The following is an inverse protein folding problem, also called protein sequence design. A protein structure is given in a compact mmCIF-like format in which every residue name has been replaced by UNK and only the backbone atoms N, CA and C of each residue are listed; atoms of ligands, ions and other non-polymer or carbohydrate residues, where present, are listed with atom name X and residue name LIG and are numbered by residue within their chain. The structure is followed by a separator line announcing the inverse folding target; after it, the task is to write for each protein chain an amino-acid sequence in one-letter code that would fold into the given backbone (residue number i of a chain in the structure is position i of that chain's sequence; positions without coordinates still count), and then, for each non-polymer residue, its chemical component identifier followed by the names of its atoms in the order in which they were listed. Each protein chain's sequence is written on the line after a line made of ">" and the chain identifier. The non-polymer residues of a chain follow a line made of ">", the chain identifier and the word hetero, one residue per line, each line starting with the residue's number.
data_IF_356128815284
#
_entry.id   IF_356128815284
#
_cell.length_a   1.000
_cell.length_b   1.000
_cell.length_c   1.000
_cell.angle_alpha   90.00
_cell.angle_beta   90.00
_cell.angle_gamma   90.00
#
_symmetry.space_group_name_H-M   'P 1'
#
loop_
_entity.id
_entity.type
_entity.pdbx_description
1 polymer ?
#
# COMPACT_ATOMS: atom_id res chain seq x y z
N UNK A 1 -1.27 11.60 7.72
CA UNK A 1 -1.89 10.35 8.85
C UNK A 1 -0.78 10.21 9.31
N UNK A 2 -1.09 10.34 10.77
CA UNK A 2 0.06 9.92 12.06
C UNK A 2 -0.25 8.58 11.89
N UNK A 3 1.12 7.44 11.66
CA UNK A 3 1.47 6.30 11.61
C UNK A 3 2.68 5.84 12.76
N UNK A 4 1.87 5.85 13.70
CA UNK A 4 2.27 6.11 15.21
C UNK A 4 2.23 4.43 15.97
N UNK A 5 2.89 4.09 16.78
CA UNK A 5 2.55 2.84 18.05
C UNK A 5 1.26 2.75 18.30
N UNK A 6 0.57 3.87 19.18
CA UNK A 6 -0.44 4.12 19.35
C UNK A 6 -1.46 3.58 18.32
N UNK A 7 -1.48 4.48 17.43
CA UNK A 7 -2.44 3.91 16.52
C UNK A 7 -2.32 2.19 15.95
N UNK A 8 -1.27 1.72 15.97
CA UNK A 8 -1.36 0.65 15.65
C UNK A 8 -2.02 -0.57 16.79
N UNK A 9 -1.82 -0.12 17.77
CA UNK A 9 -2.40 -0.71 19.36
C UNK A 9 -3.39 -0.79 19.55
N UNK A 10 -4.09 0.11 18.93
CA UNK A 10 -5.71 0.53 18.45
C UNK A 10 -5.91 -0.44 17.43
N UNK A 11 -5.37 -0.53 16.23
CA UNK A 11 -6.21 -0.97 14.83
C UNK A 11 -5.72 -2.12 15.11
N UNK A 12 -4.82 -2.79 15.75
CA UNK A 12 -4.41 -4.61 15.76
C UNK A 12 -4.27 -5.18 17.64
N UNK A 13 -5.84 -4.72 17.69
CA UNK A 13 -5.42 -4.46 19.37
C UNK A 13 -5.80 -5.99 19.70
N UNK A 14 -6.64 -7.02 18.99
CA UNK A 14 -6.72 -8.58 18.93
C UNK A 14 -5.00 -9.22 18.61
N UNK A 15 -4.76 -8.95 17.62
CA UNK A 15 -2.98 -8.97 17.25
C UNK A 15 -2.54 -8.95 17.98
N UNK A 16 -2.46 -7.82 18.38
CA UNK A 16 -1.39 -7.04 20.00
C UNK A 16 -1.75 -7.82 21.09
N UNK A 17 -2.29 -8.15 21.18
CA UNK A 17 -3.05 -9.03 22.94
C UNK A 17 -2.15 -10.38 22.55
N UNK A 18 -2.16 -11.12 21.26
CA UNK A 18 -1.68 -12.38 20.70
C UNK A 18 -0.41 -12.41 21.04
N UNK A 19 0.25 -11.39 20.55
CA UNK A 19 1.82 -10.68 20.67
C UNK A 19 2.24 -10.66 21.99
N UNK A 20 1.37 -10.27 22.81
CA UNK A 20 1.78 -10.11 24.40
C UNK A 20 1.65 -11.27 25.28
N UNK A 21 1.03 -12.08 24.39
CA UNK A 21 0.37 -13.76 25.25
C UNK A 21 1.26 -14.93 26.13
N UNK A 22 2.39 -14.51 25.80
CA UNK A 22 3.68 -15.55 25.93
C UNK A 22 5.21 -14.68 25.99
N UNK A 23 5.63 -14.87 26.77
CA UNK A 23 7.08 -14.96 26.34
C UNK A 23 7.55 -15.75 25.99
N UNK A 24 7.54 -16.61 25.15
CA UNK A 24 8.21 -16.99 23.91
C UNK A 24 7.99 -16.64 22.77
N UNK A 25 8.70 -16.31 21.69
CA UNK A 25 8.80 -15.98 20.64
C UNK A 25 7.54 -16.57 19.58
N UNK A 26 8.23 -18.29 19.65
CA UNK A 26 7.56 -19.24 18.72
C UNK A 26 6.14 -19.68 19.00
N UNK A 27 5.95 -19.40 20.24
CA UNK A 27 4.21 -19.61 20.79
C UNK A 27 3.71 -18.23 20.25
N UNK A 28 4.26 -17.44 20.68
CA UNK A 28 3.28 -16.11 19.79
C UNK A 28 3.60 -16.16 18.24
N UNK A 29 4.86 -16.67 17.26
CA UNK A 29 4.63 -17.09 16.31
C UNK A 29 3.63 -17.91 15.70
N UNK A 30 3.40 -19.08 16.43
CA UNK A 30 2.40 -19.69 16.69
C UNK A 30 1.17 -19.03 16.36
N UNK A 31 0.79 -18.37 17.32
CA UNK A 31 -0.64 -18.24 18.04
C UNK A 31 -0.81 -17.08 16.54
N UNK A 32 -0.14 -15.76 16.38
CA UNK A 32 -0.18 -14.89 15.63
C UNK A 32 -0.23 -15.62 14.12
N UNK A 33 0.25 -16.56 13.80
CA UNK A 33 0.01 -16.96 12.10
C UNK A 33 -1.27 -18.21 12.40
N UNK A 34 -1.44 -19.15 13.27
CA UNK A 34 -2.58 -19.63 13.64
C UNK A 34 -4.14 -18.22 12.85
N UNK A 35 -4.06 -17.22 14.08
CA UNK A 35 -5.32 -16.33 13.85
C UNK A 35 -5.32 -15.43 12.50
N UNK A 36 -3.89 -15.22 11.98
CA UNK A 36 -3.89 -14.31 11.08
C UNK A 36 -4.58 -15.62 9.53
N UNK A 37 -4.36 -16.83 9.60
CA UNK A 37 -5.27 -18.01 8.28
C UNK A 37 -6.32 -17.70 9.03
N UNK A 38 -7.13 -18.05 9.88
CA UNK A 38 -8.73 -18.12 10.32
C UNK A 38 -9.30 -16.55 9.62
N UNK A 39 -8.62 -15.10 9.94
CA UNK A 39 -8.68 -13.92 8.87
C UNK A 39 -9.67 -14.45 7.91
N UNK A 40 -9.61 -14.75 6.87
CA UNK A 40 -9.71 -15.48 5.14
C UNK A 40 -11.49 -16.02 5.48
N UNK A 41 -11.45 -16.55 6.59
CA UNK A 41 -12.92 -17.37 7.22
C UNK A 41 -13.73 -16.31 7.82
N UNK A 42 -13.38 -15.58 9.10
CA UNK A 42 -13.90 -14.98 9.78
C UNK A 42 -14.40 -13.73 9.48
N UNK A 43 -14.22 -13.35 7.87
CA UNK A 43 -13.93 -11.69 7.83
C UNK A 43 -15.69 -11.68 6.68
N UNK A 44 -15.77 -13.14 6.02
CA UNK A 44 -16.89 -13.41 5.66
C UNK A 44 -17.98 -14.05 6.03
N UNK A 45 -19.22 -13.49 7.02
CA UNK A 45 -20.53 -13.51 7.47
C UNK A 45 -21.67 -13.61 6.23
N UNK A 46 -22.35 -14.71 6.38
CA UNK A 46 -23.70 -15.30 5.48
C UNK A 46 -24.00 -13.56 5.70
N UNK A 47 -24.46 -12.97 6.08
CA UNK A 47 -25.36 -11.05 6.20
C UNK A 47 -24.52 -10.36 5.45
N UNK A 48 -23.58 -10.49 4.61
CA UNK A 48 -23.08 -9.33 3.43
C UNK A 48 -22.21 -10.27 2.46
N UNK A 49 -22.72 -10.64 1.97
CA UNK A 49 -22.01 -11.00 0.37
C UNK A 49 -20.67 -10.14 0.15
N UNK A 50 -19.30 -10.98 0.26
CA UNK A 50 -18.29 -9.99 -0.26
C UNK A 50 -18.23 -9.77 -1.56
N UNK A 51 -17.77 -8.46 -1.56
CA UNK A 51 -17.06 -8.20 -3.54
C UNK A 51 -15.89 -9.24 -3.63
N UNK A 52 -15.86 -9.52 -4.90
CA UNK A 52 -14.46 -10.04 -5.59
C UNK A 52 -13.35 -9.36 -4.88
N UNK A 53 -13.03 -7.72 -4.84
CA UNK A 53 -12.26 -6.92 -4.56
C UNK A 53 -11.78 -7.52 -2.51
N UNK A 54 -13.16 -7.68 -1.84
CA UNK A 54 -12.96 -7.33 -0.28
C UNK A 54 -11.92 -8.83 -0.57
N UNK A 55 -12.95 -10.04 -1.25
CA UNK A 55 -12.08 -11.55 -0.54
C UNK A 55 -10.90 -11.88 -1.55
N UNK A 56 -10.22 -10.55 -2.31
CA UNK A 56 -9.22 -10.88 -2.89
C UNK A 56 -7.50 -9.64 -2.01
N UNK A 57 -8.66 -8.79 -1.18
CA UNK A 57 -7.73 -8.10 -0.47
C UNK A 57 -7.46 -8.83 0.74
N UNK A 58 -8.26 -9.39 1.18
CA UNK A 58 -8.29 -10.57 2.65
C UNK A 58 -7.51 -11.27 2.47
N UNK A 59 -7.57 -12.41 1.22
CA UNK A 59 -6.65 -13.35 1.18
C UNK A 59 -5.21 -12.90 0.85
N UNK A 60 -4.53 -11.87 0.16
CA UNK A 60 -3.69 -11.34 -0.48
C UNK A 60 -2.83 -10.69 1.10
N UNK A 61 -3.73 -9.73 2.17
CA UNK A 61 -2.87 -9.11 3.12
C UNK A 61 -2.87 -10.61 4.21
N UNK A 62 -3.69 -11.77 4.21
CA UNK A 62 -3.16 -12.65 4.96
C UNK A 62 -2.19 -13.87 4.61
N UNK A 63 -2.38 -13.54 3.44
CA UNK A 63 -0.83 -14.09 2.82
C UNK A 63 0.39 -13.74 2.87
N UNK A 64 0.27 -12.47 2.48
CA UNK A 64 1.45 -11.68 3.08
C UNK A 64 1.80 -11.22 4.75
N UNK A 65 0.81 -11.16 5.04
CA UNK A 65 1.11 -11.60 7.19
C UNK A 65 1.96 -12.65 7.16
N UNK A 66 1.08 -13.92 7.07
CA UNK A 66 1.59 -15.06 7.13
C UNK A 66 2.94 -15.20 6.48
N UNK A 67 3.09 -15.05 5.12
CA UNK A 67 4.57 -14.89 4.84
C UNK A 67 5.56 -14.09 5.72
N UNK A 68 5.59 -13.00 6.01
CA UNK A 68 5.95 -12.16 7.37
C UNK A 68 6.22 -12.49 8.21
N UNK A 69 5.36 -13.63 9.01
CA UNK A 69 5.60 -14.46 10.35
C UNK A 69 6.26 -15.77 10.48
N UNK A 70 6.99 -16.02 8.96
CA UNK A 70 7.86 -17.07 9.08
C UNK A 70 9.46 -16.86 9.42
N UNK A 71 9.87 -17.66 10.08
CA UNK A 71 10.88 -17.79 10.85
C UNK A 71 12.10 -17.67 9.56
N UNK A 72 11.74 -18.35 8.52
CA UNK A 72 12.92 -17.97 7.27
C UNK A 72 12.66 -16.65 6.84
N UNK A 73 11.73 -16.03 6.77
CA UNK A 73 11.16 -14.36 6.46
C UNK A 73 12.37 -13.66 7.31
N UNK A 74 12.37 -13.90 8.89
CA UNK A 74 12.92 -13.01 9.63
C UNK A 74 14.51 -13.36 9.33
N UNK A 75 14.89 -14.61 9.15
CA UNK A 75 16.81 -15.07 8.85
C UNK A 75 16.62 -14.11 7.48
N UNK A 76 15.71 -14.08 6.49
CA UNK A 76 16.55 -13.13 5.27
C UNK A 76 16.32 -12.05 5.18
N UNK A 77 15.48 -11.44 5.98
CA UNK A 77 15.22 -10.03 6.37
C UNK A 77 16.27 -9.05 7.67
N UNK A 78 16.73 -10.58 8.10
CA UNK A 78 17.72 -9.95 9.47
C UNK A 78 16.57 -9.02 10.65
N UNK A 79 15.35 -9.35 10.18
CA UNK A 79 14.51 -8.69 11.38
C UNK A 79 13.33 -9.33 11.34
N UNK A 80 12.60 -9.49 12.92
CA UNK A 80 11.65 -9.99 13.11
C UNK A 80 10.51 -9.07 13.48
N UNK A 81 9.50 -9.54 12.58
CA UNK A 81 7.99 -8.75 12.79
C UNK A 81 7.56 -9.51 14.18
N UNK A 82 7.57 -10.69 14.34
CA UNK A 82 7.07 -11.50 15.08
C UNK A 82 7.75 -10.82 16.26
N UNK A 83 9.18 -10.53 16.91
CA UNK A 83 9.67 -10.05 17.88
C UNK A 83 8.78 -8.11 18.49
N UNK A 84 9.17 -7.87 16.85
CA UNK A 84 8.78 -6.23 16.98
C UNK A 84 7.55 -5.97 17.70
N UNK A 85 6.55 -7.02 17.53
CA UNK A 85 4.95 -7.34 17.79
C UNK A 85 4.90 -7.03 19.50
N UNK A 86 5.70 -7.94 19.31
CA UNK A 86 5.72 -8.91 20.85
C UNK A 86 6.56 -7.43 22.00
N UNK A 87 7.44 -6.89 21.37
CA UNK A 87 7.97 -5.61 22.38
C UNK A 87 7.51 -4.87 22.18
N UNK A 88 6.25 -4.58 21.32
CA UNK A 88 5.69 -3.33 21.19
C UNK A 88 4.00 -3.54 22.19
N UNK A 89 3.50 -4.89 22.46
CA UNK A 89 2.64 -5.16 23.21
C UNK A 89 3.47 -5.32 24.76
N UNK A 90 4.01 -5.90 24.97
CA UNK A 90 5.00 -5.84 26.63
C UNK A 90 5.66 -4.73 26.80
N UNK A 91 5.35 -3.22 26.34
CA UNK A 91 5.93 -2.14 26.09
C UNK A 91 7.13 -1.62 26.24
N UNK A 92 7.94 -2.57 25.34
CA UNK A 92 9.27 -2.46 25.31
C UNK A 92 9.60 -1.20 24.41
N UNK A 93 10.44 -0.28 24.67
CA UNK A 93 11.07 0.32 23.50
C UNK A 93 11.50 -0.05 22.13
N UNK A 94 11.38 0.32 21.37
CA UNK A 94 11.85 -0.14 19.96
C UNK A 94 12.46 1.32 18.87
N UNK A 95 13.24 2.10 19.19
CA UNK A 95 13.34 3.57 18.61
C UNK A 95 13.46 3.25 16.67
N UNK A 96 14.04 1.95 16.64
CA UNK A 96 14.32 1.39 15.36
C UNK A 96 13.36 1.14 14.28
N UNK A 97 11.87 1.92 14.86
CA UNK A 97 10.69 1.63 14.41
C UNK A 97 10.29 3.14 13.95
N UNK A 98 9.86 3.06 12.65
CA UNK A 98 9.72 4.53 12.20
C UNK A 98 8.53 4.38 11.50
N UNK A 99 7.83 5.58 10.97
CA UNK A 99 6.13 5.81 10.33
C UNK A 99 5.95 4.79 9.58
N UNK A 100 6.76 4.11 8.78
CA UNK A 100 6.58 3.55 7.39
C UNK A 100 6.05 1.93 8.40
N UNK A 101 7.00 1.33 9.32
CA UNK A 101 6.81 0.04 9.49
C UNK A 101 5.08 0.15 10.47
N UNK A 102 4.71 1.07 10.99
CA UNK A 102 3.42 1.34 11.15
C UNK A 102 2.53 1.75 10.30
N UNK A 103 2.84 1.97 9.20
CA UNK A 103 1.99 2.06 8.42
C UNK A 103 1.79 0.89 7.22
N UNK A 104 2.85 -0.01 6.67
CA UNK A 104 2.58 -0.79 6.44
C UNK A 104 1.54 -1.99 7.56
N UNK A 105 1.98 -1.90 8.76
CA UNK A 105 1.47 -3.01 10.09
C UNK A 105 0.16 -2.92 9.75
N UNK A 106 -0.18 -1.34 10.03
CA UNK A 106 -1.62 -0.39 10.03
C UNK A 106 -2.76 -1.63 8.85
N UNK A 107 -2.33 -0.77 7.55
CA UNK A 107 -2.50 -1.31 6.39
C UNK A 107 -3.23 -2.82 5.93
N UNK A 108 -2.07 -3.27 6.44
CA UNK A 108 -1.94 -4.77 6.59
C UNK A 108 -3.53 -5.68 7.55
N UNK A 109 -3.12 -5.03 8.40
CA UNK A 109 -4.13 -5.24 9.54
C UNK A 109 -5.49 -4.90 9.21
N UNK A 110 -6.10 -3.75 8.66
CA UNK A 110 -7.55 -2.98 8.18
C UNK A 110 -7.45 -4.01 6.80
N UNK A 111 -6.81 -4.50 5.87
CA UNK A 111 -6.69 -5.25 4.66
C UNK A 111 -6.94 -6.93 4.83
N UNK A 112 -6.52 -7.23 6.10
CA UNK A 112 -6.95 -8.67 6.84
C UNK A 112 -8.25 -8.65 7.39
N UNK A 113 -8.70 -7.68 7.71
CA UNK A 113 -10.25 -7.17 7.81
C UNK A 113 -11.07 -6.71 6.88
N UNK A 114 -10.94 -6.61 5.35
CA UNK A 114 -11.09 -6.36 5.02
C UNK A 114 -11.41 -4.47 4.60
N UNK A 115 -11.16 -3.97 5.27
CA UNK A 115 -10.82 -2.43 5.44
C UNK A 115 -9.76 -2.08 4.24
N UNK A 116 -9.76 -0.90 4.02
CA UNK A 116 -8.95 -0.33 3.36
C UNK A 116 -9.46 0.33 2.20
N UNK A 117 -8.70 1.45 1.82
CA UNK A 117 -9.31 2.57 0.51
C UNK A 117 -9.60 1.68 -0.55
N UNK A 118 -10.95 2.01 -0.76
CA UNK A 118 -11.79 1.58 -2.05
C UNK A 118 -11.10 2.72 -2.93
N UNK A 119 -10.08 1.95 -4.25
CA UNK A 119 -9.52 2.33 -5.00
C UNK A 119 -9.74 2.42 -6.29
N UNK A 120 -10.17 1.17 -6.56
CA UNK A 120 -10.85 -0.02 -7.31
C UNK A 120 -11.93 1.25 -7.96
N UNK A 121 -11.89 0.92 -9.18
CA UNK A 121 -13.13 1.57 -10.04
C UNK A 121 -14.07 0.63 -9.92
N UNK A 122 -14.15 -0.33 -9.88
CA UNK A 122 -14.95 -1.55 -9.41
C UNK A 122 -15.78 -1.18 -7.98
N UNK A 123 -15.16 -0.27 -7.02
CA UNK A 123 -15.83 -0.17 -6.10
C UNK A 123 -16.81 0.99 -5.99
N UNK A 124 -16.65 1.59 -7.26
CA UNK A 124 -17.56 2.65 -7.41
C UNK A 124 -19.28 1.89 -8.12
N UNK A 125 -19.18 0.69 -8.29
CA UNK A 125 -19.98 0.22 -9.31
C UNK A 125 -21.33 -0.22 -8.18
N UNK A 126 -22.26 0.59 -8.04
CA UNK A 126 -23.52 0.13 -6.95
C UNK A 126 -24.31 -0.41 -7.94
N UNK A 127 -24.86 -1.88 -8.10
CA UNK A 127 -25.71 -2.27 -8.92
C UNK A 127 -27.15 -1.44 -8.45
N UNK A 128 -26.86 -0.10 -9.07
CA UNK A 128 -28.58 0.31 -9.20
C UNK A 128 -29.70 -0.45 -10.17
N UNK A 129 -30.70 -0.70 -9.79
CA UNK A 129 -31.13 -1.28 -10.89
C UNK A 129 -32.21 0.04 -11.37
N UNK A 130 -31.12 1.00 -12.24
CA UNK A 130 -32.05 2.14 -12.83
C UNK A 130 -31.89 1.39 -14.12
N UNK A 131 -33.01 2.31 -14.92
CA UNK A 131 -33.08 1.70 -16.46
C UNK A 131 -32.94 3.15 -17.01
N UNK A 132 -32.90 3.26 -18.54
CA UNK A 132 -33.24 4.21 -19.49
C UNK A 132 -32.14 5.85 -19.05
N UNK A 133 -32.80 6.51 -19.01
CA UNK A 133 -31.96 7.89 -18.91
C UNK A 133 -31.47 8.42 -17.50
N UNK A 134 -32.25 7.49 -16.67
CA UNK A 134 -31.60 7.72 -15.39
C UNK A 134 -30.31 7.07 -14.87
N UNK A 135 -30.63 5.88 -15.65
CA UNK A 135 -29.12 4.94 -15.59
C UNK A 135 -28.21 5.48 -16.32
N UNK A 136 -28.25 6.15 -17.21
CA UNK A 136 -27.15 6.62 -18.22
C UNK A 136 -26.53 8.10 -17.03
N UNK A 137 -27.57 8.95 -16.64
CA UNK A 137 -26.93 9.94 -15.68
C UNK A 137 -26.49 9.39 -14.55
N UNK A 138 -26.67 8.50 -13.66
CA UNK A 138 -26.51 7.71 -13.08
C UNK A 138 -24.68 7.38 -13.32
N UNK A 139 -24.43 7.04 -14.11
CA UNK A 139 -23.13 6.21 -14.84
C UNK A 139 -22.64 7.01 -15.06
N UNK A 140 -22.83 8.13 -16.14
CA UNK A 140 -22.10 9.38 -16.09
C UNK A 140 -21.24 9.80 -14.79
N UNK A 141 -22.09 10.24 -13.48
CA UNK A 141 -21.71 10.84 -12.53
C UNK A 141 -20.53 10.27 -11.79
N UNK A 142 -20.86 8.42 -12.14
CA UNK A 142 -19.84 7.26 -11.34
C UNK A 142 -18.57 7.95 -12.11
N UNK A 143 -18.49 7.90 -13.43
CA UNK A 143 -17.10 8.20 -14.32
C UNK A 143 -16.73 9.28 -14.26
N UNK A 144 -17.39 10.46 -13.72
CA UNK A 144 -16.98 11.96 -13.14
C UNK A 144 -16.20 11.83 -11.93
N UNK A 145 -16.66 10.93 -11.01
CA UNK A 145 -16.14 10.37 -9.83
C UNK A 145 -14.39 9.79 -9.65
N UNK A 146 -14.68 8.92 -10.83
CA UNK A 146 -13.69 7.99 -11.09
C UNK A 146 -12.69 8.41 -11.88
N UNK A 147 -12.66 9.82 -12.47
CA UNK A 147 -12.14 10.89 -13.20
C UNK A 147 -11.44 11.57 -12.18
N UNK A 148 -11.99 12.73 -11.28
CA UNK A 148 -11.70 12.95 -10.03
C UNK A 148 -10.40 12.10 -9.74
N UNK A 149 -10.74 11.20 -8.79
CA UNK A 149 -9.62 10.45 -8.32
C UNK A 149 -8.12 10.06 -9.58
N UNK A 150 -8.63 9.51 -10.68
CA UNK A 150 -7.67 9.67 -11.75
C UNK A 150 -6.57 10.30 -12.04
N UNK A 151 -7.68 11.93 -12.20
CA UNK A 151 -6.75 13.07 -11.99
C UNK A 151 -5.80 13.28 -10.82
N UNK A 152 -6.48 13.45 -9.91
CA UNK A 152 -5.77 13.19 -8.27
C UNK A 152 -4.55 12.49 -8.29
N UNK A 153 -4.45 11.68 -9.50
CA UNK A 153 -3.41 10.72 -9.16
C UNK A 153 -2.45 11.15 -10.11
N UNK A 154 -2.62 11.76 -10.98
CA UNK A 154 -2.02 12.05 -12.68
C UNK A 154 -1.09 13.45 -12.02
N UNK A 155 -2.03 14.33 -11.55
CA UNK A 155 -1.63 15.38 -11.13
C UNK A 155 -0.48 15.14 -10.06
N UNK A 156 0.32 13.45 -9.22
CA UNK A 156 0.98 13.62 -9.00
C UNK A 156 2.83 13.71 -9.43
N UNK A 157 2.32 13.22 -10.56
CA UNK A 157 3.42 13.08 -11.31
C UNK A 157 4.12 14.36 -12.44
N UNK A 158 4.96 14.87 -12.20
CA UNK A 158 5.47 16.08 -13.30
C UNK A 158 5.41 15.09 -14.51
N UNK A 159 4.91 16.22 -15.65
CA UNK A 159 4.69 15.74 -17.25
C UNK A 159 5.93 16.55 -18.15
N UNK A 160 6.10 15.93 -19.06
CA UNK A 160 7.54 17.09 -19.87
C UNK A 160 6.72 17.96 -20.79
N UNK A 161 5.90 18.88 -20.40
CA UNK A 161 5.14 19.86 -21.28
C UNK A 161 5.16 20.93 -19.81
N UNK A 162 5.78 20.84 -18.44
CA UNK A 162 5.58 21.49 -17.29
C UNK A 162 7.22 22.25 -17.37
N UNK A 163 6.90 24.00 -17.03
CA UNK A 163 8.01 24.55 -16.82
C UNK A 163 9.31 24.24 -16.62
N UNK A 164 9.38 23.81 -15.26
CA UNK A 164 9.78 23.60 -14.33
C UNK A 164 10.82 22.07 -15.04
N UNK A 165 9.75 21.03 -15.36
CA UNK A 165 10.78 19.88 -16.45
C UNK A 165 11.20 20.14 -17.47
N UNK A 166 10.88 21.76 -18.14
CA UNK A 166 11.60 21.55 -19.66
C UNK A 166 13.05 22.30 -19.08
N UNK A 167 12.63 23.17 -17.90
CA UNK A 167 13.99 24.24 -17.34
C UNK A 167 15.05 22.86 -16.56
N UNK A 168 14.51 21.76 -16.00
CA UNK A 168 15.63 20.93 -15.50
C UNK A 168 16.22 20.27 -16.83
N UNK A 169 15.45 19.87 -17.47
CA UNK A 169 16.01 19.23 -19.06
C UNK A 169 16.93 19.93 -19.62
N UNK A 170 16.89 21.42 -20.27
CA UNK A 170 17.27 22.28 -20.61
C UNK A 170 19.28 22.64 -19.60
N UNK A 171 19.03 22.79 -18.51
CA UNK A 171 20.03 22.79 -17.40
C UNK A 171 20.86 21.30 -17.60
N UNK A 172 20.16 20.27 -17.45
CA UNK A 172 20.95 19.07 -17.95
C UNK A 172 21.35 19.18 -19.37
N UNK A 173 20.78 19.10 -20.57
CA UNK A 173 21.74 19.04 -21.77
C UNK A 173 23.13 19.87 -21.44
N UNK A 174 22.54 21.49 -21.08
CA UNK A 174 23.96 22.36 -20.84
C UNK A 174 25.01 21.60 -20.21
N UNK A 175 25.19 21.13 -19.31
CA UNK A 175 25.88 20.57 -18.30
C UNK A 175 26.09 19.12 -18.82
N UNK A 176 25.31 18.55 -19.77
CA UNK A 176 26.33 17.32 -20.78
C UNK A 176 27.25 17.66 -21.58
N UNK A 177 26.74 18.57 -22.41
CA UNK A 177 27.05 19.38 -24.00
C UNK A 177 28.78 19.68 -23.20
N UNK A 178 28.37 20.68 -21.97
CA UNK A 178 29.82 21.49 -21.17
C UNK A 178 31.10 20.31 -21.39
N UNK A 179 30.86 18.83 -20.57
CA UNK A 179 31.24 17.80 -20.11
C UNK A 179 32.05 17.28 -21.81
N UNK A 180 31.08 16.71 -22.30
CA UNK A 180 31.18 16.30 -23.74
C UNK A 180 31.72 17.06 -24.68
N UNK A 181 31.79 18.23 -25.15
CA UNK A 181 32.09 18.86 -25.98
C UNK A 181 31.19 19.88 -27.29
N UNK A 182 30.18 19.49 -27.01
CA UNK A 182 28.71 18.80 -27.78
C UNK A 182 28.42 20.34 -27.98
N UNK A 183 27.92 20.62 -29.52
CA UNK A 183 27.18 21.92 -29.76
C UNK A 183 25.72 21.30 -29.67
N UNK A 184 25.25 22.64 -29.95
CA UNK A 184 23.03 22.29 -29.47
C UNK A 184 22.91 21.65 -30.84
N UNK A 185 23.22 21.87 -32.17
CA UNK A 185 23.24 21.47 -33.17
C UNK A 185 23.09 19.49 -33.01
N UNK A 186 24.13 19.61 -32.60
CA UNK A 186 24.94 18.05 -32.36
C UNK A 186 23.76 17.74 -31.15
N UNK A 187 23.95 18.10 -30.29
CA UNK A 187 22.57 17.85 -28.72
C UNK A 187 21.30 17.24 -29.80
N UNK A 188 20.95 17.76 -30.77
CA UNK A 188 19.34 17.29 -31.46
C UNK A 188 20.05 16.32 -33.11
N UNK A 189 21.22 15.68 -32.96
CA UNK A 189 22.05 14.69 -33.93
C UNK A 189 21.68 13.57 -33.20
N UNK A 190 20.93 12.72 -33.08
CA UNK A 190 20.80 11.00 -32.22
C UNK A 190 22.34 10.45 -32.65
N UNK A 191 22.75 10.82 -33.18
CA UNK A 191 24.33 10.00 -34.39
C UNK A 191 25.54 10.79 -33.44
N UNK A 192 25.49 11.93 -32.92
CA UNK A 192 26.43 12.40 -31.68
C UNK A 192 26.16 11.77 -30.34
N UNK A 193 25.00 11.32 -29.85
CA UNK A 193 24.63 10.57 -28.59
C UNK A 193 25.20 9.09 -28.46
N UNK A 194 25.19 8.46 -29.70
CA UNK A 194 25.78 7.18 -29.63
C UNK A 194 27.14 6.70 -30.01
N UNK A 195 27.77 7.59 -30.10
CA UNK A 195 29.70 7.65 -30.85
C UNK A 195 30.16 7.00 -29.77
#
# INVERSE_FOLDING_TARGET
>A
MDYSRDRLLREAEELMALAGSSSSLEVVRERLFGRVTRYQFDVFDERHLPTINNIVRVRDCARAMRSILRIQSDRMAGFSVTRALMDISNGKPRPDLGPGFYAELIHMVQGMQGRGPGLAPSDFVRRQKLTGRRAAIARSRELDRVWMKVGAFMARYRHGLEESTIEIRNNRRDKIRAVLGGTLKEWYDWRWQVK
#
